data_IF_732302330103
#
_entry.id   IF_732302330103
#
_cell.length_a   1.000
_cell.length_b   1.000
_cell.length_c   1.000
_cell.angle_alpha   90.00
_cell.angle_beta   90.00
_cell.angle_gamma   90.00
#
_symmetry.space_group_name_H-M   'P 1'
#
loop_
_entity.id
_entity.type
_entity.pdbx_description
1 polymer ?
#
# COMPACT_ATOMS: atom_id res chain seq x y z
N UNK A 1 21.42 49.23 27.63
CA UNK A 1 21.40 47.87 28.24
C UNK A 1 20.54 47.32 27.01
N UNK A 2 20.67 47.20 25.68
CA UNK A 2 19.84 46.90 24.96
C UNK A 2 19.93 45.09 24.85
N UNK A 3 18.82 44.61 24.88
CA UNK A 3 18.44 43.22 25.49
C UNK A 3 18.51 43.04 23.98
N UNK A 4 19.20 42.35 23.05
CA UNK A 4 19.01 41.33 22.06
C UNK A 4 17.94 40.68 21.88
N UNK A 5 16.90 40.48 21.97
CA UNK A 5 16.41 39.24 21.72
C UNK A 5 16.61 38.61 20.31
N UNK A 6 17.58 36.84 20.66
CA UNK A 6 17.85 36.49 19.94
C UNK A 6 16.61 35.50 19.08
N UNK A 7 16.29 36.10 18.39
CA UNK A 7 15.52 35.00 16.82
C UNK A 7 15.58 33.79 16.95
N UNK A 8 15.45 32.33 17.71
CA UNK A 8 15.88 31.51 17.64
C UNK A 8 15.63 30.79 16.11
N UNK A 9 16.41 31.36 14.91
CA UNK A 9 16.39 30.98 13.88
C UNK A 9 16.28 29.45 13.74
N UNK A 10 14.89 28.51 13.28
CA UNK A 10 14.52 27.06 13.09
C UNK A 10 15.61 26.33 11.82
N UNK A 11 16.32 25.61 12.89
CA UNK A 11 17.46 25.62 12.32
C UNK A 11 16.79 24.32 10.84
N UNK A 12 17.44 24.33 9.62
CA UNK A 12 17.17 23.88 8.81
C UNK A 12 17.76 22.02 8.80
N UNK A 13 16.62 21.19 8.42
CA UNK A 13 16.87 19.52 8.46
C UNK A 13 17.83 19.72 7.31
N UNK A 14 19.36 19.20 7.38
CA UNK A 14 20.16 19.06 6.84
C UNK A 14 19.95 17.39 6.82
N UNK A 15 19.57 16.53 5.44
CA UNK A 15 19.39 15.48 5.35
C UNK A 15 19.96 14.96 3.99
N UNK A 16 20.80 13.56 3.90
CA UNK A 16 21.10 12.56 2.98
C UNK A 16 19.92 11.72 2.49
N UNK A 17 19.34 12.32 1.55
CA UNK A 17 18.18 11.93 0.61
C UNK A 17 19.01 10.65 -0.54
N UNK A 18 18.26 9.40 -0.20
CA UNK A 18 18.99 7.91 -0.76
C UNK A 18 17.68 7.57 -1.75
N UNK A 19 18.11 7.41 -2.92
CA UNK A 19 17.43 6.82 -3.91
C UNK A 19 18.12 5.83 -4.79
N UNK A 20 17.17 4.77 -5.45
CA UNK A 20 17.71 3.64 -6.33
C UNK A 20 17.29 4.61 -8.18
N UNK A 21 18.34 3.86 -8.85
CA UNK A 21 17.93 4.37 -10.40
C UNK A 21 18.81 3.10 -10.92
N UNK A 22 17.71 2.89 -11.97
CA UNK A 22 18.51 2.05 -12.87
C UNK A 22 20.30 2.43 -13.64
N UNK A 23 20.53 1.49 -13.63
CA UNK A 23 21.77 1.54 -14.32
C UNK A 23 22.15 1.25 -15.62
N UNK A 24 21.33 1.14 -16.07
CA UNK A 24 20.95 0.78 -17.73
C UNK A 24 19.58 0.69 -17.70
N UNK A 25 18.66 1.46 -18.89
CA UNK A 25 17.44 1.33 -18.89
C UNK A 25 17.20 0.01 -19.33
N UNK A 26 16.26 -0.59 -18.53
CA UNK A 26 15.51 -2.23 -18.96
C UNK A 26 16.74 -3.08 -18.35
N UNK A 27 17.76 -2.92 -17.70
CA UNK A 27 18.14 -3.83 -17.17
C UNK A 27 18.03 -4.82 -15.81
N UNK A 28 16.82 -4.13 -15.44
CA UNK A 28 16.65 -4.13 -13.96
C UNK A 28 17.38 -4.64 -12.82
N UNK A 29 18.61 -3.60 -13.07
CA UNK A 29 19.86 -3.75 -12.31
C UNK A 29 19.64 -2.16 -11.54
N UNK A 30 19.81 -1.87 -10.30
CA UNK A 30 19.49 -0.89 -9.36
C UNK A 30 20.54 -0.50 -9.04
N UNK A 31 21.47 1.30 -8.89
CA UNK A 31 22.29 1.48 -7.77
C UNK A 31 21.45 2.81 -7.01
N UNK A 32 22.30 2.75 -5.66
CA UNK A 32 22.03 3.82 -4.60
C UNK A 32 22.27 4.93 -5.32
N UNK A 33 21.53 5.75 -4.84
CA UNK A 33 22.17 7.50 -5.13
C UNK A 33 21.79 8.11 -3.84
N UNK A 34 22.98 8.98 -3.03
CA UNK A 34 22.47 9.93 -2.30
C UNK A 34 22.74 11.02 -2.44
N UNK A 35 21.64 12.08 -2.65
CA UNK A 35 21.55 13.66 -2.69
C UNK A 35 21.20 14.03 -1.50
N UNK A 36 22.47 15.23 -1.16
CA UNK A 36 22.62 16.20 0.20
C UNK A 36 21.32 17.45 -0.48
N UNK A 37 20.18 17.73 0.71
CA UNK A 37 19.55 18.79 0.71
C UNK A 37 19.50 19.42 2.30
N UNK A 38 19.30 20.69 1.89
CA UNK A 38 18.78 21.40 3.74
C UNK A 38 17.15 22.02 3.20
N UNK A 39 16.24 21.20 4.10
CA UNK A 39 14.77 21.58 4.22
C UNK A 39 14.87 22.57 5.52
N UNK A 40 14.09 23.49 5.03
CA UNK A 40 13.53 24.24 6.26
C UNK A 40 12.73 23.26 7.55
N UNK A 41 12.97 23.70 8.64
CA UNK A 41 12.13 22.71 9.41
C UNK A 41 10.52 23.53 9.14
N UNK A 42 10.47 24.93 9.16
CA UNK A 42 8.64 25.61 9.36
C UNK A 42 8.58 25.32 8.32
N UNK A 43 9.01 24.98 6.46
CA UNK A 43 8.56 24.47 5.65
C UNK A 43 8.31 22.88 5.52
N UNK A 44 8.51 21.83 6.71
CA UNK A 44 8.12 20.45 6.89
C UNK A 44 7.16 20.23 7.89
N UNK A 45 6.58 19.09 7.29
CA UNK A 45 5.75 18.24 8.27
C UNK A 45 5.96 16.82 8.21
N UNK A 46 6.12 16.16 9.65
CA UNK A 46 6.29 15.10 9.80
C UNK A 46 5.03 14.42 9.78
N UNK A 47 4.28 13.56 9.11
CA UNK A 47 3.27 12.68 9.26
C UNK A 47 3.48 11.19 9.84
N UNK A 48 2.97 10.94 10.97
CA UNK A 48 2.88 10.13 11.88
C UNK A 48 1.52 9.17 11.12
N UNK A 49 2.00 8.32 10.69
CA UNK A 49 0.91 7.30 9.81
C UNK A 49 0.79 5.86 10.50
N UNK A 50 -0.50 5.79 11.47
CA UNK A 50 -1.17 4.48 11.78
C UNK A 50 -0.51 4.01 12.81
N UNK A 51 0.37 4.94 13.71
CA UNK A 51 1.31 4.17 14.94
C UNK A 51 0.48 4.10 15.98
N UNK A 52 -0.70 2.71 15.64
CA UNK A 52 -1.76 2.34 16.52
C UNK A 52 -1.35 1.53 17.95
N UNK A 53 -2.38 1.71 18.77
CA UNK A 53 -1.99 1.18 20.14
C UNK A 53 -2.28 -0.20 20.48
N UNK A 54 -2.52 -0.69 19.25
CA UNK A 54 -2.72 -2.10 19.16
C UNK A 54 -3.12 -2.66 17.46
N UNK A 55 -2.13 -3.73 17.27
CA UNK A 55 -2.25 -4.44 15.52
C UNK A 55 -2.89 -6.12 16.02
N UNK A 56 -3.44 -6.12 14.95
CA UNK A 56 -4.10 -7.81 14.67
C UNK A 56 -3.08 -8.97 15.01
N UNK A 57 -1.84 -8.47 14.29
CA UNK A 57 -0.21 -9.19 13.84
C UNK A 57 0.48 -9.16 15.49
N UNK A 58 0.99 -10.12 16.49
CA UNK A 58 1.39 -9.73 17.35
C UNK A 58 2.88 -9.12 17.12
N UNK A 59 3.52 -9.90 16.07
CA UNK A 59 5.00 -9.81 15.57
C UNK A 59 5.01 -7.74 15.43
N UNK A 60 3.51 -7.43 14.28
CA UNK A 60 4.25 -6.00 14.16
C UNK A 60 3.75 -5.45 15.41
N UNK A 61 3.09 -5.60 16.69
CA UNK A 61 2.93 -4.70 18.03
C UNK A 61 4.31 -5.14 18.61
N UNK A 62 5.27 -5.95 18.31
CA UNK A 62 6.62 -6.04 18.65
C UNK A 62 7.70 -5.19 17.90
N UNK A 63 7.61 -4.80 16.88
CA UNK A 63 8.31 -4.42 15.68
C UNK A 63 8.12 -3.16 16.36
N UNK A 64 6.63 -2.38 16.23
CA UNK A 64 6.36 -0.84 16.14
C UNK A 64 6.65 -0.36 17.72
N UNK A 65 6.50 -1.59 18.85
CA UNK A 65 7.20 -1.31 20.26
C UNK A 65 8.22 -1.14 20.29
N UNK A 66 8.97 -1.57 19.79
CA UNK A 66 10.97 -1.44 19.50
C UNK A 66 10.86 0.24 19.56
N UNK A 67 10.23 0.56 17.74
CA UNK A 67 11.02 2.00 16.72
C UNK A 67 10.24 2.81 17.70
N UNK A 68 9.10 2.74 18.03
CA UNK A 68 8.16 4.16 18.41
C UNK A 68 9.16 4.74 19.64
N UNK A 69 9.88 4.00 20.38
CA UNK A 69 10.42 5.39 21.51
C UNK A 69 11.52 6.76 20.58
N UNK A 70 12.06 5.64 19.85
CA UNK A 70 13.12 6.46 18.72
C UNK A 70 12.53 7.20 18.01
N UNK A 71 11.30 7.14 17.06
CA UNK A 71 10.62 7.55 16.44
C UNK A 71 9.76 9.28 17.56
N UNK A 72 9.51 8.66 18.94
CA UNK A 72 9.11 9.60 19.47
C UNK A 72 10.13 11.18 19.63
N UNK A 73 11.73 10.20 19.59
CA UNK A 73 12.61 11.38 20.05
C UNK A 73 13.08 12.15 18.96
N UNK A 74 12.72 11.59 17.46
CA UNK A 74 12.85 12.04 16.14
C UNK A 74 11.83 13.37 16.32
N UNK A 75 10.48 13.00 16.70
CA UNK A 75 9.34 13.65 16.41
C UNK A 75 9.80 15.18 17.56
N UNK A 76 9.74 14.77 18.72
CA UNK A 76 10.66 15.57 19.45
C UNK A 76 11.23 16.86 19.19
N UNK A 77 12.64 16.26 18.26
CA UNK A 77 13.53 16.97 17.44
C UNK A 77 13.06 18.03 16.71
N UNK A 78 12.18 17.36 15.85
CA UNK A 78 12.20 18.07 14.99
C UNK A 78 10.70 19.35 15.35
N UNK A 79 9.75 18.90 15.83
CA UNK A 79 9.02 20.24 16.30
C UNK A 79 10.15 20.55 17.29
N UNK A 80 11.51 21.11 18.26
CA UNK A 80 11.77 21.31 18.47
C UNK A 80 12.57 22.58 17.49
N UNK A 81 12.74 22.17 16.29
CA UNK A 81 13.57 22.93 15.34
C UNK A 81 12.57 23.96 15.07
N UNK A 82 10.96 23.30 14.76
CA UNK A 82 9.96 23.95 14.19
C UNK A 82 8.79 23.72 12.75
N UNK A 83 9.24 22.04 12.53
CA UNK A 83 8.26 21.42 12.06
C UNK A 83 6.98 21.77 12.64
N UNK A 84 6.23 21.14 11.68
CA UNK A 84 4.81 20.63 12.11
C UNK A 84 4.61 19.52 11.95
N UNK A 85 3.97 18.68 13.27
CA UNK A 85 3.67 17.28 13.35
C UNK A 85 2.39 16.79 13.17
N UNK A 86 1.93 15.97 11.99
CA UNK A 86 0.67 15.85 11.70
C UNK A 86 0.17 14.21 12.17
N UNK A 87 -0.02 13.94 13.46
CA UNK A 87 -0.39 12.58 13.60
C UNK A 87 -1.95 12.17 12.76
N UNK A 88 -1.61 11.13 12.26
CA UNK A 88 -2.99 10.22 11.29
C UNK A 88 -3.19 8.77 12.02
N UNK A 89 -3.71 8.43 12.95
CA UNK A 89 -4.20 7.52 13.55
C UNK A 89 -5.33 6.94 13.22
N UNK A 90 -5.45 6.41 11.48
CA UNK A 90 -6.76 6.11 10.81
C UNK A 90 -7.69 5.07 11.46
N UNK A 91 -9.42 5.17 11.00
CA UNK A 91 -10.08 4.58 11.92
C UNK A 91 -9.83 4.63 13.10
N UNK A 92 -9.33 5.65 14.01
CA UNK A 92 -9.33 6.05 15.56
C UNK A 92 -9.52 7.49 15.86
N UNK A 93 -10.16 8.31 14.73
CA UNK A 93 -10.83 9.80 14.94
C UNK A 93 -11.40 9.88 15.72
N UNK A 94 -12.40 8.46 16.79
CA UNK A 94 -13.33 8.91 17.28
C UNK A 94 -13.06 9.39 18.78
N UNK A 95 -11.42 8.63 19.03
CA UNK A 95 -10.98 8.75 20.25
C UNK A 95 -9.99 10.39 20.34
N UNK A 96 -10.77 11.28 19.27
CA UNK A 96 -9.82 12.88 19.23
C UNK A 96 -10.70 13.55 19.12
N UNK A 97 -11.96 13.45 18.86
CA UNK A 97 -12.71 14.73 18.37
C UNK A 97 -12.83 15.59 19.40
N UNK A 98 -12.69 15.61 20.63
CA UNK A 98 -12.12 16.71 21.43
C UNK A 98 -11.25 17.37 21.56
N UNK A 99 -10.10 16.63 21.14
CA UNK A 99 -8.76 17.12 21.58
C UNK A 99 -8.30 18.40 21.03
N UNK A 100 -7.23 18.94 21.55
CA UNK A 100 -6.82 20.47 20.98
C UNK A 100 -6.56 20.45 19.78
N UNK A 101 -5.35 19.50 19.42
CA UNK A 101 -4.50 19.24 17.82
C UNK A 101 -6.03 18.78 16.93
N UNK A 102 -6.90 18.13 17.30
CA UNK A 102 -7.65 17.96 16.04
C UNK A 102 -8.86 19.00 15.86
N UNK A 103 -9.33 19.65 16.52
CA UNK A 103 -10.05 20.84 16.70
C UNK A 103 -9.27 22.23 15.75
N UNK A 104 -7.60 21.94 16.25
CA UNK A 104 -6.81 22.86 15.40
C UNK A 104 -6.40 22.59 13.54
N UNK A 105 -6.57 20.92 13.37
CA UNK A 105 -6.63 20.81 12.31
C UNK A 105 -8.19 20.95 11.48
N UNK A 106 -8.96 21.15 11.98
CA UNK A 106 -10.41 21.27 11.32
C UNK A 106 -10.41 22.94 11.25
N UNK A 107 -9.89 23.61 12.04
CA UNK A 107 -9.62 24.90 11.74
C UNK A 107 -8.90 25.69 10.62
N UNK A 108 -8.28 24.81 10.64
CA UNK A 108 -7.25 25.34 9.28
C UNK A 108 -8.19 25.58 7.84
N UNK A 109 -7.48 27.12 6.91
CA UNK A 109 -8.58 27.49 5.86
C UNK A 109 -8.22 26.21 4.77
N UNK A 110 -9.44 26.00 4.08
CA UNK A 110 -9.53 25.34 2.56
C UNK A 110 -8.47 25.74 1.96
N UNK A 111 -7.72 24.93 1.55
CA UNK A 111 -6.78 25.08 -0.29
C UNK A 111 -7.37 25.59 -1.12
N UNK A 112 -7.19 26.52 -1.86
CA UNK A 112 -7.28 26.97 -3.12
C UNK A 112 -6.86 26.17 -4.40
N UNK A 113 -6.21 25.35 -4.19
CA UNK A 113 -5.65 24.29 -4.91
C UNK A 113 -5.43 22.78 -4.08
N UNK A 114 -6.78 22.67 -3.83
CA UNK A 114 -7.27 21.08 -2.87
C UNK A 114 -7.39 20.00 -4.23
N UNK A 115 -6.48 19.13 -4.70
CA UNK A 115 -6.18 18.45 -5.54
C UNK A 115 -7.54 17.32 -5.54
N UNK A 116 -7.86 16.88 -6.59
CA UNK A 116 -9.35 16.04 -6.78
C UNK A 116 -9.76 14.68 -6.16
N UNK A 117 -8.23 14.68 -6.13
CA UNK A 117 -8.59 12.88 -5.70
C UNK A 117 -8.02 12.81 -4.12
N UNK A 118 -7.83 13.54 -3.63
CA UNK A 118 -6.24 14.00 -2.14
C UNK A 118 -7.43 13.46 -0.74
N UNK A 119 -8.72 13.27 -1.10
CA UNK A 119 -9.23 12.38 -0.37
C UNK A 119 -9.87 11.44 0.06
N UNK A 120 -9.16 10.32 -1.12
CA UNK A 120 -9.10 9.17 -1.58
C UNK A 120 -7.63 8.34 -1.33
N UNK A 121 -8.02 7.20 -1.10
CA UNK A 121 -6.59 5.61 -1.42
C UNK A 121 -6.14 5.92 -2.60
N UNK A 122 -4.59 6.21 -2.95
CA UNK A 122 -3.84 6.38 -3.72
C UNK A 122 -2.93 4.79 -4.09
N UNK A 123 -4.19 3.69 -4.71
CA UNK A 123 -3.04 2.60 -4.97
C UNK A 123 -1.85 2.49 -5.70
N UNK A 124 -1.75 3.38 -6.64
CA UNK A 124 -0.54 3.66 -7.27
C UNK A 124 -0.37 4.83 -7.97
N UNK A 125 1.11 5.44 -8.19
CA UNK A 125 1.21 6.52 -9.54
C UNK A 125 1.84 6.10 -10.76
N UNK A 126 2.31 7.12 -11.83
CA UNK A 126 2.68 6.64 -12.85
C UNK A 126 4.17 5.74 -12.45
N UNK A 127 4.98 6.49 -12.14
CA UNK A 127 6.45 5.89 -11.66
C UNK A 127 6.21 4.23 -11.59
N UNK A 128 4.88 4.04 -10.71
CA UNK A 128 5.09 2.13 -10.41
C UNK A 128 4.43 1.81 -11.69
N UNK A 129 3.58 2.13 -12.83
CA UNK A 129 3.24 1.61 -13.83
C UNK A 129 3.58 0.52 -14.17
N UNK A 130 5.37 0.53 -14.16
CA UNK A 130 5.74 -0.62 -14.86
C UNK A 130 6.28 -1.49 -13.56
N UNK A 131 6.20 -0.88 -12.29
CA UNK A 131 6.93 -1.51 -11.04
C UNK A 131 6.74 -3.15 -11.33
N UNK A 132 7.37 -4.18 -11.03
CA UNK A 132 6.49 -5.33 -10.52
C UNK A 132 6.63 -5.26 -8.95
N UNK A 133 5.64 -5.11 -8.45
CA UNK A 133 5.40 -5.08 -6.96
C UNK A 133 6.22 -6.49 -5.76
N UNK A 134 7.33 -5.88 -4.94
CA UNK A 134 8.38 -7.13 -4.51
C UNK A 134 7.98 -7.77 -3.42
N UNK A 135 6.50 -7.76 -3.18
CA UNK A 135 5.76 -8.73 -1.99
C UNK A 135 4.41 -9.44 -2.44
N UNK A 136 3.85 -10.68 -2.05
CA UNK A 136 2.69 -11.45 -2.08
C UNK A 136 2.36 -10.73 -0.78
N UNK A 137 1.83 -9.54 -0.21
CA UNK A 137 1.07 -9.24 1.11
C UNK A 137 -1.12 -9.77 0.80
N UNK A 138 -1.66 -10.49 -0.03
CA UNK A 138 -2.48 -10.58 -0.19
C UNK A 138 -3.05 -11.63 0.68
N UNK A 139 -2.70 -11.70 1.84
CA UNK A 139 -2.61 -12.75 3.13
C UNK A 139 -3.02 -11.92 4.70
N UNK A 140 -2.50 -10.15 4.36
CA UNK A 140 -2.28 -9.66 5.35
C UNK A 140 -1.21 -9.19 6.24
N UNK A 141 -0.19 -10.35 6.07
CA UNK A 141 1.18 -9.77 6.37
C UNK A 141 1.49 -10.89 7.24
N UNK A 142 0.41 -11.89 8.11
CA UNK A 142 0.84 -12.19 9.24
C UNK A 142 1.43 -13.27 9.29
N UNK A 143 2.84 -12.88 10.88
CA UNK A 143 4.08 -13.88 10.42
C UNK A 143 3.96 -14.01 11.98
N UNK A 144 3.36 -13.88 13.01
CA UNK A 144 3.36 -14.41 13.99
C UNK A 144 3.52 -16.13 14.18
N UNK A 145 3.30 -16.78 15.48
CA UNK A 145 3.41 -18.10 15.26
C UNK A 145 2.06 -18.38 15.24
N UNK A 146 1.16 -19.54 14.71
CA UNK A 146 -0.51 -19.50 14.61
C UNK A 146 -0.97 -19.89 16.36
N UNK A 147 -0.43 -20.63 17.33
CA UNK A 147 -0.75 -20.45 18.42
C UNK A 147 -0.26 -19.28 19.83
N UNK A 148 0.76 -18.55 19.12
CA UNK A 148 0.60 -17.01 19.67
C UNK A 148 -0.28 -16.04 18.84
N UNK A 149 -0.85 -16.43 18.04
CA UNK A 149 -2.14 -15.24 17.10
C UNK A 149 -2.97 -15.86 17.69
N UNK A 150 -3.35 -16.87 18.05
CA UNK A 150 -4.79 -17.47 18.83
C UNK A 150 -4.89 -17.04 20.35
N UNK A 151 -3.86 -16.93 21.10
CA UNK A 151 -3.72 -16.22 22.10
C UNK A 151 -3.57 -14.81 22.01
N UNK A 152 -3.21 -14.11 21.08
CA UNK A 152 -3.02 -12.90 20.92
C UNK A 152 -4.69 -12.29 20.57
N UNK A 153 -5.54 -13.01 19.55
CA UNK A 153 -6.62 -12.94 19.51
C UNK A 153 -7.86 -12.94 20.54
N UNK A 154 -7.19 -14.43 21.18
CA UNK A 154 -8.29 -14.16 22.56
C UNK A 154 -7.84 -13.10 23.55
N UNK A 155 -6.65 -12.73 23.58
CA UNK A 155 -6.23 -11.53 24.59
C UNK A 155 -7.15 -9.96 24.01
N UNK A 156 -7.21 -10.06 22.63
CA UNK A 156 -7.63 -8.67 22.40
C UNK A 156 -8.75 -8.99 22.24
N UNK A 157 -9.85 -10.10 22.18
CA UNK A 157 -11.06 -10.11 22.73
C UNK A 157 -11.58 -9.63 24.24
N UNK A 158 -11.17 -10.55 24.78
CA UNK A 158 -10.84 -10.20 26.53
C UNK A 158 -10.87 -8.70 26.73
N UNK A 159 -10.32 -8.08 25.75
CA UNK A 159 -9.94 -6.42 25.79
C UNK A 159 -11.16 -5.47 25.96
N UNK A 160 -12.14 -6.82 24.62
CA UNK A 160 -13.09 -5.86 24.39
C UNK A 160 -12.76 -5.00 22.98
N UNK A 161 -11.40 -5.86 22.10
CA UNK A 161 -11.51 -5.09 20.66
C UNK A 161 -11.65 -6.62 19.79
N UNK A 162 -11.86 -5.94 18.70
CA UNK A 162 -12.07 -6.71 17.51
C UNK A 162 -10.73 -7.40 16.85
N UNK A 163 -10.69 -8.84 17.23
CA UNK A 163 -9.19 -9.02 16.72
C UNK A 163 -8.64 -8.89 14.95
N UNK A 164 -9.58 -8.78 14.40
CA UNK A 164 -8.75 -8.00 13.01
C UNK A 164 -8.65 -6.87 12.47
N UNK A 165 -9.19 -5.79 13.57
CA UNK A 165 -8.95 -4.15 13.49
C UNK A 165 -8.76 -3.74 15.14
N UNK A 166 -7.54 -4.34 15.95
CA UNK A 166 -8.00 -4.07 17.48
C UNK A 166 -7.50 -2.29 17.83
N UNK A 167 -7.05 -1.79 16.82
CA UNK A 167 -6.55 -0.51 17.38
C UNK A 167 -7.57 0.31 17.45
N UNK A 168 -7.88 1.60 18.64
CA UNK A 168 -8.56 2.53 19.38
C UNK A 168 -8.38 3.70 18.98
N UNK A 169 -6.76 3.90 19.26
CA UNK A 169 -6.31 4.92 19.13
C UNK A 169 -4.25 4.97 18.92
N UNK A 170 -3.84 6.46 18.80
CA UNK A 170 -2.39 6.23 18.32
C UNK A 170 -1.81 5.50 19.93
N UNK A 171 -0.46 4.58 19.64
CA UNK A 171 -0.08 4.32 20.73
C UNK A 171 0.47 5.41 21.57
N UNK A 172 0.68 5.05 22.98
CA UNK A 172 1.10 6.13 24.29
C UNK A 172 2.35 6.01 24.28
N UNK A 173 3.77 5.69 23.43
CA UNK A 173 4.87 5.46 23.15
C UNK A 173 4.70 7.06 22.10
N UNK A 174 3.91 7.14 21.59
CA UNK A 174 4.17 8.64 20.88
C UNK A 174 3.46 9.82 21.29
N UNK A 175 4.10 11.19 22.07
CA UNK A 175 3.85 12.11 22.58
C UNK A 175 2.52 12.76 21.63
N UNK A 176 1.82 12.90 21.88
CA UNK A 176 1.07 14.41 20.94
C UNK A 176 0.88 15.77 21.82
N UNK A 177 1.38 16.52 21.24
CA UNK A 177 1.36 17.95 21.92
C UNK A 177 0.26 18.59 21.29
N UNK A 178 -0.50 18.85 22.56
CA UNK A 178 -1.59 19.37 22.50
C UNK A 178 -1.76 20.67 22.04
N UNK A 179 -0.81 21.66 22.56
CA UNK A 179 -0.53 22.88 22.08
C UNK A 179 -0.10 22.95 20.79
N UNK A 180 0.75 22.55 20.08
CA UNK A 180 1.31 22.86 18.80
C UNK A 180 1.46 21.66 17.28
N UNK A 181 0.77 20.17 18.07
CA UNK A 181 0.68 19.17 17.02
C UNK A 181 -1.28 19.42 16.05
N UNK A 182 -1.24 18.36 15.13
CA UNK A 182 -2.59 18.40 14.75
C UNK A 182 -3.14 16.90 14.27
N UNK A 183 -4.21 16.31 14.55
CA UNK A 183 -4.16 15.12 14.20
C UNK A 183 -5.75 15.12 13.28
N UNK A 184 -5.22 14.58 12.17
CA UNK A 184 -6.10 13.99 11.41
C UNK A 184 -5.77 12.73 10.00
N UNK A 185 -6.96 11.76 9.79
CA UNK A 185 -6.47 10.95 8.90
C UNK A 185 -7.31 11.11 7.71
N UNK A 186 -7.85 12.40 7.54
CA UNK A 186 -8.65 12.96 6.38
C UNK A 186 -7.50 13.67 5.43
N UNK A 187 -7.52 13.20 4.00
CA UNK A 187 -6.58 13.44 3.04
C UNK A 187 -6.71 15.01 3.06
N UNK A 188 -7.72 15.66 2.67
CA UNK A 188 -8.34 16.76 2.43
C UNK A 188 -7.89 18.03 3.51
N UNK A 189 -8.24 17.48 4.76
CA UNK A 189 -7.82 18.27 6.06
C UNK A 189 -6.22 18.26 6.58
N UNK A 190 -5.58 16.99 5.88
CA UNK A 190 -4.56 16.61 5.95
C UNK A 190 -3.29 17.89 5.36
N UNK A 191 -4.46 18.07 3.49
CA UNK A 191 -3.40 19.01 2.39
C UNK A 191 -4.00 20.49 2.68
N UNK A 192 -5.18 20.93 3.32
CA UNK A 192 -5.59 22.37 3.88
C UNK A 192 -4.19 22.74 4.65
N UNK A 193 -4.10 21.75 6.04
CA UNK A 193 -2.82 22.02 6.86
C UNK A 193 -1.78 22.70 5.98
N UNK A 194 -1.36 21.53 5.38
CA UNK A 194 0.27 21.73 4.74
C UNK A 194 0.67 22.97 3.46
N UNK A 195 -0.41 23.43 3.13
CA UNK A 195 -1.05 24.35 2.56
C UNK A 195 -1.49 25.87 3.35
N UNK A 196 -1.88 25.87 4.15
CA UNK A 196 -2.44 26.93 5.21
C UNK A 196 -1.14 27.85 6.03
N UNK A 197 0.45 26.52 5.73
CA UNK A 197 1.40 26.41 6.92
C UNK A 197 2.66 26.55 5.86
N UNK A 198 2.14 26.77 4.42
CA UNK A 198 3.12 26.78 3.37
C UNK A 198 4.27 25.68 3.70
N UNK A 199 3.46 24.29 3.78
CA UNK A 199 4.57 23.08 3.77
C UNK A 199 4.85 22.62 2.69
N UNK A 200 6.36 22.73 2.21
CA UNK A 200 7.02 22.49 1.04
C UNK A 200 7.55 20.84 0.78
N UNK A 201 7.66 20.19 2.16
CA UNK A 201 8.71 19.19 2.25
C UNK A 201 7.39 18.68 3.09
N UNK A 202 7.76 16.43 2.94
CA UNK A 202 7.08 15.85 4.01
C UNK A 202 7.65 14.73 4.19
N UNK A 203 7.71 14.52 5.40
CA UNK A 203 9.03 13.08 6.18
C UNK A 203 7.50 12.35 6.42
N UNK A 204 7.21 11.01 5.83
CA UNK A 204 6.70 9.97 6.84
C UNK A 204 7.07 9.06 7.03
N UNK A 205 6.91 8.91 8.70
CA UNK A 205 7.32 7.87 9.63
C UNK A 205 5.74 6.88 9.95
N UNK A 206 5.82 5.70 10.41
CA UNK A 206 4.88 4.79 10.79
C UNK A 206 4.64 3.83 9.74
N UNK A 207 3.33 3.26 10.09
CA UNK A 207 3.41 1.69 9.53
C UNK A 207 1.68 1.27 8.95
N UNK A 208 1.51 0.75 7.93
CA UNK A 208 2.31 0.07 7.32
C UNK A 208 3.05 -0.15 6.07
N UNK A 209 4.56 0.45 5.60
CA UNK A 209 5.13 0.67 4.57
C UNK A 209 3.88 0.65 3.57
N UNK A 210 4.40 -0.63 2.58
CA UNK A 210 3.21 -1.38 1.88
C UNK A 210 1.87 -1.85 1.91
N UNK A 211 1.14 -0.62 2.54
CA UNK A 211 0.02 -0.44 2.90
C UNK A 211 -0.38 1.00 3.32
N UNK A 212 -0.65 1.54 4.40
CA UNK A 212 -1.17 2.65 5.16
C UNK A 212 0.05 3.84 4.44
N UNK A 213 1.38 3.42 4.87
CA UNK A 213 1.95 4.93 4.32
C UNK A 213 2.22 4.90 3.12
N UNK A 214 2.13 3.91 2.28
CA UNK A 214 1.57 4.25 0.93
C UNK A 214 0.65 4.80 0.44
N UNK A 215 0.12 4.33 0.67
CA UNK A 215 -1.56 4.71 0.25
C UNK A 215 -2.55 5.46 1.02
N UNK A 216 -2.53 5.93 2.00
CA UNK A 216 -3.58 6.60 2.55
C UNK A 216 -3.73 7.69 2.09
N UNK A 217 -4.68 8.44 1.83
CA UNK A 217 -5.13 10.09 1.38
C UNK A 217 -4.25 11.00 2.11
N UNK A 218 -3.37 10.83 3.18
CA UNK A 218 -2.23 11.96 3.91
C UNK A 218 -0.66 10.83 3.30
N UNK A 219 -0.53 9.29 2.82
CA UNK A 219 0.71 9.09 2.41
C UNK A 219 1.68 9.26 1.35
N UNK A 220 2.38 8.28 0.91
CA UNK A 220 3.83 8.84 0.20
C UNK A 220 3.51 9.24 -1.32
N UNK A 221 2.47 8.20 -1.62
CA UNK A 221 1.95 8.43 -2.91
C UNK A 221 0.92 9.47 -3.59
N UNK A 222 0.15 10.38 -2.86
CA UNK A 222 -0.42 11.74 -2.38
C UNK A 222 0.70 12.33 -2.24
N UNK A 223 1.08 12.63 -1.73
CA UNK A 223 1.96 13.59 -1.53
C UNK A 223 3.25 13.89 -2.96
N UNK A 224 3.40 12.62 -2.82
CA UNK A 224 4.36 12.86 -4.51
C UNK A 224 3.31 13.55 -5.82
N UNK A 225 2.77 12.75 -5.88
CA UNK A 225 1.59 12.90 -6.82
C UNK A 225 1.45 14.51 -7.12
N UNK A 226 0.99 14.96 -6.00
CA UNK A 226 0.49 16.33 -5.85
C UNK A 226 2.16 17.47 -5.61
N UNK A 227 2.77 17.12 -5.78
CA UNK A 227 4.48 17.96 -6.13
C UNK A 227 4.97 18.19 -4.92
N UNK A 228 4.48 17.57 -3.38
CA UNK A 228 5.25 17.83 -2.23
C UNK A 228 6.71 17.43 -2.57
N UNK A 229 7.89 18.15 -1.85
CA UNK A 229 9.20 17.17 -1.59
C UNK A 229 8.63 16.23 -0.72
N UNK A 230 8.67 14.88 -0.67
CA UNK A 230 8.58 13.76 0.27
C UNK A 230 9.88 13.29 0.48
N UNK A 231 10.04 12.48 1.69
CA UNK A 231 10.95 11.70 2.15
C UNK A 231 10.31 10.44 3.27
N UNK A 232 10.31 8.99 2.74
CA UNK A 232 10.58 8.36 3.57
C UNK A 232 11.44 8.10 4.77
N UNK A 233 11.12 8.31 6.23
CA UNK A 233 11.95 7.68 7.09
C UNK A 233 12.25 6.36 6.96
N UNK A 234 13.13 5.54 6.24
CA UNK A 234 12.64 4.09 6.34
C UNK A 234 13.47 3.16 7.23
N UNK A 235 13.83 3.59 8.63
CA UNK A 235 13.95 3.05 9.87
C UNK A 235 13.18 3.11 11.00
N UNK A 236 12.30 4.00 10.19
CA UNK A 236 10.71 4.62 11.19
C UNK A 236 9.48 3.97 10.84
N UNK A 237 9.60 2.85 9.97
CA UNK A 237 8.53 1.99 9.35
C UNK A 237 8.84 0.73 9.46
N UNK A 238 7.58 -0.04 9.35
CA UNK A 238 7.70 -1.40 9.28
C UNK A 238 6.77 -1.90 8.11
N UNK A 239 6.70 -3.57 6.86
CA UNK A 239 5.84 -3.45 6.52
C UNK A 239 5.05 -4.58 6.66
N UNK A 240 3.98 -5.01 6.36
CA UNK A 240 3.06 -6.05 6.42
C UNK A 240 3.28 -7.75 5.85
N UNK A 241 4.31 -7.93 5.94
CA UNK A 241 4.55 -9.13 4.94
C UNK A 241 5.33 -10.51 6.14
N UNK A 242 4.39 -11.84 5.68
CA UNK A 242 4.63 -12.78 6.08
C UNK A 242 5.52 -14.08 4.75
N UNK A 243 6.73 -14.71 5.82
CA UNK A 243 7.87 -14.99 4.96
C UNK A 243 7.10 -16.55 4.53
N UNK A 244 6.08 -16.72 4.46
CA UNK A 244 5.73 -17.87 3.86
C UNK A 244 5.24 -17.67 2.40
N UNK A 245 4.57 -16.27 2.08
CA UNK A 245 4.39 -15.81 0.67
C UNK A 245 5.80 -15.25 -0.10
N UNK A 246 5.32 -14.95 -1.62
CA UNK A 246 5.88 -14.72 -2.27
C UNK A 246 6.87 -13.24 -1.94
N UNK A 247 8.64 -13.02 -1.75
CA UNK A 247 9.18 -13.86 -2.35
C UNK A 247 10.05 -15.22 -1.53
N UNK A 248 9.67 -15.46 -0.15
CA UNK A 248 9.89 -16.35 0.54
C UNK A 248 11.00 -16.03 1.51
N UNK A 249 11.30 -14.90 1.49
CA UNK A 249 12.87 -14.11 2.20
C UNK A 249 11.64 -14.06 3.33
N UNK A 250 13.14 -13.72 4.98
CA UNK A 250 12.64 -13.37 6.03
C UNK A 250 11.62 -12.11 5.56
N UNK A 251 11.22 -11.70 7.28
CA UNK A 251 10.31 -10.36 7.15
C UNK A 251 11.43 -8.83 7.25
N UNK A 252 12.63 -8.81 7.18
CA UNK A 252 13.38 -7.90 7.83
C UNK A 252 13.75 -7.43 6.07
N UNK A 253 14.19 -8.79 5.52
CA UNK A 253 14.07 -8.68 3.96
C UNK A 253 13.37 -8.27 3.19
N UNK A 254 12.04 -8.62 3.77
CA UNK A 254 10.94 -8.21 3.08
C UNK A 254 10.43 -6.61 2.84
N UNK A 255 10.70 -6.06 4.29
CA UNK A 255 10.91 -4.94 4.18
C UNK A 255 11.96 -4.16 3.64
N UNK A 256 13.02 -4.48 3.76
CA UNK A 256 13.99 -3.96 2.81
C UNK A 256 13.46 -3.82 1.20
N UNK A 257 13.07 -4.99 0.33
CA UNK A 257 12.47 -4.65 -1.12
C UNK A 257 11.23 -3.78 -1.05
N UNK A 258 10.55 -3.35 -0.28
CA UNK A 258 9.37 -2.08 -0.42
C UNK A 258 10.19 -1.24 -0.11
N UNK A 259 11.08 -0.89 1.12
CA UNK A 259 11.76 0.28 0.99
C UNK A 259 12.93 0.43 -0.57
N UNK A 260 13.25 -0.46 -1.30
CA UNK A 260 13.79 -0.46 -2.55
C UNK A 260 12.32 0.16 -3.43
N UNK A 261 12.07 -0.68 -3.40
CA UNK A 261 10.07 -0.24 -4.18
C UNK A 261 9.74 1.50 -3.86
N UNK A 262 9.85 2.00 -2.97
CA UNK A 262 10.14 3.30 -2.77
C UNK A 262 10.98 4.05 -3.01
N UNK A 263 12.20 3.82 -3.19
CA UNK A 263 13.65 4.47 -3.32
C UNK A 263 13.18 4.22 -4.91
N UNK A 264 12.94 3.68 -5.61
CA UNK A 264 13.09 3.52 -7.18
C UNK A 264 11.97 4.20 -7.78
N UNK A 265 10.96 4.06 -7.39
CA UNK A 265 9.52 4.83 -8.01
C UNK A 265 8.52 5.66 -7.41
N UNK A 266 8.52 5.54 -6.03
CA UNK A 266 7.84 6.74 -4.77
C UNK A 266 8.87 8.11 -4.66
N UNK A 267 9.62 7.91 -3.53
CA UNK A 267 10.60 9.04 -3.25
C UNK A 267 11.71 8.62 -2.47
N UNK A 268 12.34 9.67 -2.30
CA UNK A 268 13.90 8.82 -1.59
C UNK A 268 13.81 9.11 -0.28
N UNK A 269 14.54 8.17 0.68
CA UNK A 269 14.15 7.81 1.62
C UNK A 269 15.91 8.74 2.86
N UNK A 270 15.03 8.70 3.77
CA UNK A 270 16.36 9.36 5.00
C UNK A 270 16.00 8.55 5.76
N UNK A 271 17.29 8.25 6.96
CA UNK A 271 16.87 7.92 8.20
C UNK A 271 17.21 8.83 9.95
N UNK A 272 16.54 8.09 10.75
CA UNK A 272 16.81 9.01 11.90
C UNK A 272 17.75 9.82 12.77
N UNK A 273 18.69 8.67 12.32
CA UNK A 273 20.21 9.32 12.80
C UNK A 273 20.48 10.83 12.10
N UNK A 274 20.13 10.77 10.74
CA UNK A 274 20.10 12.52 10.13
C UNK A 274 19.70 13.56 11.06
N UNK A 275 18.69 13.33 11.87
CA UNK A 275 18.16 13.98 13.21
C UNK A 275 18.81 14.01 14.02
N UNK A 276 18.75 12.81 14.80
CA UNK A 276 19.37 12.50 16.21
C UNK A 276 20.51 12.33 16.23
N UNK A 277 21.75 12.32 15.53
CA UNK A 277 22.60 12.02 15.51
C UNK A 277 22.95 9.90 15.79
N UNK A 278 23.89 9.28 15.97
CA UNK A 278 24.26 8.34 16.14
C UNK A 278 23.83 7.68 15.05
N UNK A 279 23.62 5.95 15.45
CA UNK A 279 23.03 5.15 13.93
C UNK A 279 22.09 5.01 14.02
N UNK A 280 21.61 4.65 12.15
CA UNK A 280 20.42 4.38 12.04
C UNK A 280 19.78 3.20 12.85
N UNK A 281 18.22 3.09 13.43
CA UNK A 281 17.39 2.17 14.23
C UNK A 281 17.54 0.88 13.20
N UNK A 282 17.93 -0.23 14.23
CA UNK A 282 17.99 -1.80 13.89
C UNK A 282 16.82 -2.29 14.87
N UNK A 283 16.43 -3.51 14.49
CA UNK A 283 15.66 -3.80 15.22
C UNK A 283 16.31 -5.25 15.52
N UNK A 284 16.25 -5.44 16.85
CA UNK A 284 17.14 -6.60 17.43
C UNK A 284 16.47 -7.59 17.08
N UNK A 285 15.18 -7.65 16.44
CA UNK A 285 15.01 -9.20 15.99
C UNK A 285 15.49 -9.25 14.57
N UNK A 286 16.08 -8.30 13.97
CA UNK A 286 17.05 -8.64 12.52
C UNK A 286 18.10 -9.05 12.77
N UNK A 287 18.28 -10.85 12.95
CA UNK A 287 19.44 -11.37 13.08
C UNK A 287 20.76 -11.34 11.89
N UNK A 288 19.90 -10.51 10.93
CA UNK A 288 20.87 -10.90 9.35
C UNK A 288 22.28 -10.15 9.71
N UNK A 289 23.60 -10.55 9.05
CA UNK A 289 24.45 -10.20 9.35
C UNK A 289 24.56 -9.22 8.38
N UNK A 290 24.48 -8.85 7.12
CA UNK A 290 23.67 -7.93 6.01
C UNK A 290 22.54 -7.83 5.63
N UNK A 291 22.37 -6.32 6.34
CA UNK A 291 20.77 -5.84 6.07
C UNK A 291 20.40 -5.16 4.69
N UNK A 292 19.60 -4.83 4.07
CA UNK A 292 19.38 -4.09 3.05
C UNK A 292 19.05 -5.38 1.83
N UNK A 293 18.61 -4.77 0.49
CA UNK A 293 18.30 -5.73 -0.37
C UNK A 293 19.42 -6.97 -1.20
N UNK A 294 19.25 -8.07 -1.06
CA UNK A 294 20.46 -8.54 -1.86
C UNK A 294 20.05 -8.74 -3.02
N UNK A 295 21.50 -8.91 -3.73
CA UNK A 295 21.52 -8.28 -5.51
C UNK A 295 20.03 -9.47 -5.67
N UNK A 296 19.86 -9.26 -7.03
CA UNK A 296 19.06 -9.57 -7.95
C UNK A 296 18.33 -11.64 -7.88
N UNK A 297 19.34 -11.98 -7.07
CA UNK A 297 19.37 -13.54 -7.51
C UNK A 297 18.46 -14.38 -6.06
N UNK A 298 17.69 -13.32 -5.45
CA UNK A 298 16.29 -14.01 -4.47
C UNK A 298 15.13 -14.72 -5.31
N UNK A 299 14.75 -13.77 -5.97
CA UNK A 299 13.81 -14.22 -6.92
C UNK A 299 14.10 -15.84 -7.74
N UNK A 300 13.97 -16.98 -7.45
CA UNK A 300 14.30 -18.09 -8.01
C UNK A 300 13.52 -18.22 -9.28
N UNK A 301 14.22 -18.66 -10.49
CA UNK A 301 13.28 -18.89 -11.67
C UNK A 301 11.83 -19.74 -11.59
N UNK A 302 10.73 -19.32 -12.20
CA UNK A 302 9.29 -19.86 -11.82
C UNK A 302 9.48 -21.43 -12.31
N UNK A 303 9.29 -22.71 -11.64
CA UNK A 303 9.08 -23.78 -12.31
C UNK A 303 7.88 -24.03 -12.30
N UNK A 304 7.18 -25.42 -12.72
CA UNK A 304 5.70 -25.22 -13.05
C UNK A 304 4.57 -25.71 -11.46
N UNK A 305 5.83 -26.14 -10.47
CA UNK A 305 5.40 -26.57 -8.67
C UNK A 305 5.23 -24.89 -8.75
N UNK A 306 6.10 -23.75 -8.83
CA UNK A 306 5.58 -22.24 -8.71
C UNK A 306 4.33 -21.89 -8.84
N UNK A 307 4.07 -22.29 -10.21
CA UNK A 307 2.39 -22.00 -10.55
C UNK A 307 1.59 -22.40 -9.55
N UNK A 308 1.72 -23.69 -8.90
CA UNK A 308 0.52 -24.04 -8.04
C UNK A 308 1.00 -23.83 -6.45
N UNK A 309 1.88 -23.34 -6.20
CA UNK A 309 2.05 -23.01 -4.71
C UNK A 309 1.66 -21.41 -4.27
N UNK A 310 1.75 -20.36 -5.71
CA UNK A 310 1.37 -18.73 -5.29
C UNK A 310 1.00 -18.59 -6.28
N UNK A 311 0.79 -17.40 -6.03
CA UNK A 311 0.34 -15.99 -7.27
C UNK A 311 1.25 -15.71 -7.92
N UNK A 312 1.12 -15.71 -9.00
CA UNK A 312 2.32 -14.93 -10.22
C UNK A 312 1.77 -14.33 -11.41
N UNK A 313 2.44 -13.51 -11.35
CA UNK A 313 2.26 -12.13 -11.87
C UNK A 313 2.20 -12.58 -13.38
N UNK A 314 1.04 -12.17 -14.86
CA UNK A 314 1.32 -12.46 -15.82
C UNK A 314 0.70 -11.67 -16.53
N UNK A 315 1.22 -11.07 -18.16
CA UNK A 315 0.54 -10.21 -18.51
C UNK A 315 -0.62 -11.33 -19.70
N UNK A 316 -1.45 -10.49 -19.87
CA UNK A 316 -3.13 -10.85 -20.70
C UNK A 316 -3.91 -10.30 -21.44
N UNK A 317 -4.26 -10.29 -22.54
CA UNK A 317 -4.59 -11.52 -23.39
C UNK A 317 -3.02 -12.54 -23.67
N UNK A 318 -2.19 -13.60 -23.05
CA UNK A 318 -1.06 -13.83 -24.22
C UNK A 318 -1.09 -15.65 -23.70
N UNK A 319 -0.74 -16.60 -24.88
CA UNK A 319 -0.88 -18.16 -24.75
C UNK A 319 0.06 -18.61 -23.55
N UNK A 320 0.01 -19.98 -22.94
CA UNK A 320 0.19 -20.03 -22.10
C UNK A 320 2.05 -19.92 -22.11
N UNK A 321 2.34 -20.36 -23.34
CA UNK A 321 3.84 -20.59 -23.54
C UNK A 321 4.79 -18.85 -23.10
N UNK A 322 4.03 -18.20 -23.41
CA UNK A 322 4.24 -16.56 -23.74
C UNK A 322 4.50 -15.87 -22.27
N UNK A 323 3.11 -16.09 -21.67
CA UNK A 323 2.95 -15.72 -20.39
C UNK A 323 3.76 -16.15 -19.09
N UNK A 324 3.80 -17.63 -19.39
CA UNK A 324 4.34 -18.43 -18.51
C UNK A 324 6.40 -18.67 -19.01
N UNK A 325 6.54 -17.17 -19.92
CA UNK A 325 8.07 -17.77 -20.59
C UNK A 325 8.91 -18.83 -20.64
N UNK A 326 7.92 -19.94 -20.98
CA UNK A 326 8.31 -20.70 -21.53
C UNK A 326 8.11 -22.42 -20.69
N UNK A 327 7.66 -22.20 -19.22
CA UNK A 327 7.62 -22.58 -18.29
C UNK A 327 6.13 -23.82 -18.32
N UNK A 328 5.57 -23.46 -18.73
CA UNK A 328 3.90 -23.99 -19.26
C UNK A 328 3.47 -23.81 -20.58
N UNK A 329 3.84 -24.69 -21.57
CA UNK A 329 3.49 -25.23 -22.89
C UNK A 329 1.62 -24.99 -23.14
N UNK A 330 1.24 -25.92 -22.42
CA UNK A 330 -0.22 -26.43 -22.26
C UNK A 330 -0.48 -26.77 -20.91
N UNK A 331 -2.02 -26.68 -20.84
CA UNK A 331 -2.82 -27.12 -19.44
C UNK A 331 -4.13 -27.70 -19.65
N UNK A 332 -3.94 -27.62 -18.93
CA UNK A 332 -5.54 -28.91 -18.92
C UNK A 332 -5.81 -28.98 -16.81
N UNK A 333 -7.11 -28.66 -17.10
CA UNK A 333 -7.63 -28.41 -15.54
C UNK A 333 -8.26 -26.83 -15.50
N UNK A 334 -7.73 -26.30 -13.81
CA UNK A 334 -8.45 -25.09 -13.54
C UNK A 334 -7.28 -24.00 -13.19
N UNK A 335 -7.63 -23.12 -13.81
CA UNK A 335 -6.52 -21.88 -13.23
C UNK A 335 -7.27 -20.69 -12.56
N UNK A 336 -7.03 -20.15 -11.68
CA UNK A 336 -7.64 -18.92 -11.23
C UNK A 336 -6.88 -17.69 -11.73
N UNK A 337 -7.06 -16.83 -12.20
CA UNK A 337 -6.98 -15.62 -12.38
C UNK A 337 -7.76 -14.15 -11.28
N UNK A 338 -6.60 -13.47 -10.89
CA UNK A 338 -7.08 -12.34 -10.16
C UNK A 338 -6.51 -10.79 -10.48
N UNK A 339 -7.32 -9.48 -10.58
CA UNK A 339 -6.22 -8.46 -10.35
C UNK A 339 -7.55 -7.46 -9.38
N UNK A 340 -7.07 -5.99 -9.07
CA UNK A 340 -7.62 -5.45 -8.47
C UNK A 340 -8.78 -4.15 -9.61
N UNK A 341 -9.52 -3.95 -9.46
CA UNK A 341 -10.34 -2.46 -10.26
C UNK A 341 -10.75 -1.24 -9.75
N UNK A 342 -10.77 -0.25 -10.23
CA UNK A 342 -11.26 1.02 -9.50
C UNK A 342 -12.25 1.39 -10.33
N UNK A 343 -13.31 1.44 -9.93
CA UNK A 343 -14.76 1.65 -9.70
C UNK A 343 -15.47 2.64 -9.82
N UNK A 344 -15.65 3.89 -10.29
CA UNK A 344 -16.23 5.17 -10.27
C UNK A 344 -17.82 5.08 -9.86
N UNK A 345 -18.48 5.89 -9.13
CA UNK A 345 -19.87 5.99 -9.07
C UNK A 345 -20.31 6.76 -10.34
N UNK A 346 -19.87 7.53 -10.66
CA UNK A 346 -19.71 8.14 -12.02
C UNK A 346 -19.94 7.25 -13.37
N UNK A 347 -19.29 6.07 -12.90
CA UNK A 347 -19.00 4.81 -14.54
C UNK A 347 -20.89 4.28 -14.27
N UNK A 348 -21.65 4.27 -13.33
CA UNK A 348 -22.60 3.42 -12.71
C UNK A 348 -23.84 4.25 -12.99
N UNK A 349 -24.51 4.12 -13.94
CA UNK A 349 -25.79 5.00 -14.47
C UNK A 349 -26.72 4.70 -13.55
N UNK A 350 -26.84 5.24 -11.84
CA UNK A 350 -28.10 5.08 -11.17
C UNK A 350 -28.94 3.66 -11.08
N UNK A 351 -28.01 2.78 -10.63
CA UNK A 351 -28.58 1.17 -10.34
C UNK A 351 -28.33 -0.06 -11.76
N UNK A 352 -28.01 0.54 -12.52
CA UNK A 352 -27.48 -0.63 -13.73
C UNK A 352 -26.34 -1.36 -13.15
N UNK A 353 -26.21 -2.67 -13.34
CA UNK A 353 -25.19 -3.63 -12.97
C UNK A 353 -24.18 -3.38 -13.97
N UNK A 354 -22.89 -3.51 -13.96
CA UNK A 354 -21.24 -3.23 -15.16
C UNK A 354 -21.89 -4.59 -15.31
N UNK A 355 -21.62 -4.81 -17.14
CA UNK A 355 -21.26 -5.88 -18.19
C UNK A 355 -20.04 -6.24 -17.63
N UNK A 356 -19.84 -7.78 -17.47
CA UNK A 356 -18.55 -8.32 -17.60
C UNK A 356 -18.78 -9.07 -18.85
N UNK A 357 -18.00 -8.57 -19.67
CA UNK A 357 -18.20 -9.15 -21.34
C UNK A 357 -16.80 -9.96 -21.20
N UNK A 358 -16.93 -11.70 -21.59
CA UNK A 358 -16.17 -12.46 -21.74
C UNK A 358 -16.05 -12.90 -23.03
N UNK A 359 -15.25 -13.34 -23.86
CA UNK A 359 -14.75 -14.13 -25.18
C UNK A 359 -14.67 -15.64 -24.56
N UNK A 360 -15.40 -16.98 -25.38
CA UNK A 360 -15.86 -17.51 -24.14
C UNK A 360 -14.15 -18.70 -24.59
N UNK A 361 -13.99 -18.89 -23.47
CA UNK A 361 -12.74 -19.97 -22.98
C UNK A 361 -13.24 -21.20 -22.90
N UNK A 362 -14.57 -21.74 -22.50
CA UNK A 362 -15.27 -22.71 -22.09
C UNK A 362 -16.74 -22.17 -21.28
N UNK A 363 -17.29 -23.34 -21.45
CA UNK A 363 -18.82 -22.56 -21.03
C UNK A 363 -18.69 -22.90 -19.14
N UNK A 364 -17.30 -22.95 -18.86
CA UNK A 364 -17.16 -23.38 -17.36
C UNK A 364 -16.51 -22.20 -16.21
N UNK A 365 -16.16 -20.94 -17.61
CA UNK A 365 -16.00 -19.87 -16.18
C UNK A 365 -16.74 -19.14 -15.23
N UNK A 366 -15.84 -18.86 -14.51
CA UNK A 366 -16.86 -18.18 -13.30
C UNK A 366 -15.94 -17.38 -13.10
N UNK A 367 -16.80 -15.89 -12.31
CA UNK A 367 -16.10 -15.15 -11.64
C UNK A 367 -17.19 -14.10 -10.08
N UNK A 368 -16.23 -13.92 -9.85
CA UNK A 368 -16.29 -12.96 -8.45
C UNK A 368 -16.09 -11.71 -8.17
N UNK A 369 -16.45 -10.95 -7.25
CA UNK A 369 -16.26 -9.39 -6.99
C UNK A 369 -16.02 -9.70 -5.30
N UNK A 370 -14.78 -9.07 -5.06
CA UNK A 370 -14.74 -8.86 -3.55
C UNK A 370 -15.26 -10.47 -2.80
N UNK A 371 -15.22 -11.17 -3.33
CA UNK A 371 -15.43 -12.67 -2.42
C UNK A 371 -17.09 -13.35 -2.70
N UNK A 372 -17.57 -12.51 -3.80
CA UNK A 372 -19.41 -12.78 -4.12
C UNK A 372 -19.24 -13.32 -5.37
N UNK A 373 -19.89 -14.30 -5.64
CA UNK A 373 -19.81 -15.01 -7.29
C UNK A 373 -21.07 -14.06 -7.60
N UNK A 374 -21.12 -13.80 -9.12
CA UNK A 374 -22.09 -13.46 -9.90
C UNK A 374 -22.62 -14.10 -10.57
N UNK A 375 -23.77 -13.98 -11.12
CA UNK A 375 -24.45 -15.12 -12.32
C UNK A 375 -24.12 -14.79 -13.46
N UNK A 376 -23.89 -15.53 -14.62
CA UNK A 376 -24.34 -15.39 -15.97
C UNK A 376 -25.17 -14.62 -16.22
N UNK A 377 -25.25 -14.20 -17.32
CA UNK A 377 -26.63 -13.54 -17.65
C UNK A 377 -27.17 -13.48 -19.18
N UNK A 378 -26.69 -13.59 -19.98
CA UNK A 378 -26.64 -13.85 -21.68
C UNK A 378 -25.30 -14.37 -22.46
N UNK A 379 -25.45 -15.65 -22.96
CA UNK A 379 -24.85 -15.54 -23.97
C UNK A 379 -25.04 -14.58 -25.45
N UNK A 380 -24.77 -14.12 -25.95
CA UNK A 380 -24.99 -13.47 -27.38
C UNK A 380 -23.53 -13.67 -28.55
N UNK A 381 -23.72 -13.75 -29.93
CA UNK A 381 -23.16 -13.54 -30.64
C UNK A 381 -21.31 -14.27 -30.16
N UNK A 382 -21.00 -14.73 -29.26
CA UNK A 382 -20.22 -15.82 -28.79
C UNK A 382 -19.06 -14.76 -27.58
N UNK A 383 -20.20 -13.66 -27.09
CA UNK A 383 -19.67 -13.31 -25.69
C UNK A 383 -20.74 -13.62 -24.53
N UNK A 384 -19.95 -14.25 -23.70
CA UNK A 384 -20.78 -14.43 -22.25
C UNK A 384 -20.65 -12.90 -21.52
N UNK A 385 -21.61 -12.72 -20.74
CA UNK A 385 -21.95 -11.51 -20.11
C UNK A 385 -22.31 -12.04 -18.76
N UNK A 386 -21.58 -11.15 -17.91
CA UNK A 386 -21.86 -11.44 -16.38
C UNK A 386 -22.58 -10.42 -15.93
N UNK A 387 -23.34 -9.87 -14.94
CA UNK A 387 -23.68 -8.68 -14.15
C UNK A 387 -23.49 -8.42 -12.92
N UNK A 388 -22.68 -7.66 -12.81
CA UNK A 388 -21.92 -7.67 -11.33
C UNK A 388 -22.70 -6.62 -10.83
N UNK A 389 -23.47 -6.79 -9.65
CA UNK A 389 -24.53 -6.30 -8.86
C UNK A 389 -23.71 -5.03 -8.18
N UNK A 390 -24.70 -4.33 -8.22
CA UNK A 390 -23.55 -2.85 -7.78
C UNK A 390 -23.70 -2.89 -5.76
N UNK A 391 -24.53 -3.73 -5.12
CA UNK A 391 -24.07 -3.63 -3.67
C UNK A 391 -23.28 -4.64 -3.47
N UNK A 392 -22.52 -4.85 -4.31
CA UNK A 392 -21.16 -6.06 -3.81
C UNK A 392 -19.56 -4.74 -4.21
N UNK A 393 -20.26 -4.13 -4.96
CA UNK A 393 -19.12 -2.80 -5.45
C UNK A 393 -18.58 -1.78 -4.47
N UNK A 394 -17.36 -1.80 -3.90
CA UNK A 394 -17.07 -0.58 -3.34
C UNK A 394 -16.83 0.27 -4.12
N UNK A 395 -17.72 1.30 -4.46
CA UNK A 395 -17.56 2.41 -5.79
C UNK A 395 -16.43 3.75 -4.67
N UNK A 396 -15.69 3.90 -5.49
CA UNK A 396 -14.84 4.86 -5.69
C UNK A 396 -13.31 4.56 -5.07
N UNK A 397 -13.39 2.97 -4.84
CA UNK A 397 -12.41 2.15 -4.28
C UNK A 397 -12.39 1.07 -4.90
N UNK A 398 -11.02 0.76 -4.60
CA UNK A 398 -10.42 -0.84 -5.13
C UNK A 398 -11.34 -1.81 -4.82
N UNK A 399 -11.80 -2.76 -5.66
CA UNK A 399 -12.35 -3.93 -6.19
C UNK A 399 -11.23 -5.14 -6.23
N UNK A 400 -11.57 -6.18 -5.87
CA UNK A 400 -10.74 -7.86 -6.35
C UNK A 400 -11.71 -8.18 -7.20
N UNK A 401 -11.20 -8.54 -8.41
CA UNK A 401 -11.87 -9.28 -9.58
C UNK A 401 -11.74 -10.96 -9.31
N UNK A 402 -11.90 -11.73 -9.39
CA UNK A 402 -10.88 -13.05 -9.65
C UNK A 402 -12.11 -13.92 -10.57
N UNK A 403 -11.01 -14.53 -10.90
CA UNK A 403 -11.73 -15.41 -12.52
C UNK A 403 -10.99 -16.71 -12.58
N UNK A 404 -12.37 -17.54 -12.19
CA UNK A 404 -11.89 -19.29 -12.57
C UNK A 404 -11.82 -19.88 -13.69
N UNK A 405 -11.56 -20.24 -14.05
CA UNK A 405 -11.56 -21.21 -15.81
C UNK A 405 -11.17 -22.35 -15.79
N UNK A 406 -11.81 -23.54 -16.15
CA UNK A 406 -11.44 -24.36 -16.82
C UNK A 406 -10.88 -24.80 -18.19
N UNK A 407 -9.18 -24.87 -18.15
CA UNK A 407 -8.66 -25.39 -19.32
C UNK A 407 -8.96 -26.68 -20.00
N UNK A 408 -9.06 -27.03 -21.14
CA UNK A 408 -9.00 -28.30 -21.97
C UNK A 408 -8.42 -28.20 -23.21
N UNK A 409 -7.89 -29.25 -24.12
CA UNK A 409 -6.82 -29.40 -24.77
C UNK A 409 -7.72 -28.42 -25.67
N UNK A 410 -6.30 -27.54 -26.39
CA UNK A 410 -6.77 -26.67 -27.33
C UNK A 410 -6.85 -25.31 -27.34
N UNK A 411 -7.26 -25.16 -25.58
CA UNK A 411 -7.21 -23.71 -24.80
C UNK A 411 -5.69 -23.06 -24.79
N UNK A 412 -5.30 -22.12 -25.43
CA UNK A 412 -4.31 -21.03 -25.32
C UNK A 412 -3.86 -20.53 -24.28
N UNK A 413 -4.56 -20.43 -23.05
CA UNK A 413 -4.13 -18.77 -21.94
C UNK A 413 -5.50 -17.91 -21.75
N UNK A 414 -5.65 -17.19 -21.02
CA UNK A 414 -6.68 -16.55 -20.49
C UNK A 414 -6.48 -14.94 -21.23
N UNK A 415 -8.72 -15.01 -21.75
CA UNK A 415 -8.79 -13.83 -22.72
C UNK A 415 -9.68 -12.77 -21.39
N UNK A 416 -8.97 -11.64 -20.85
CA UNK A 416 -9.18 -10.83 -19.84
C UNK A 416 -10.74 -9.97 -20.07
N UNK A 417 -11.69 -10.38 -19.14
CA UNK A 417 -12.66 -9.54 -19.96
C UNK A 417 -12.46 -8.48 -19.56
N UNK A 418 -13.46 -7.48 -20.25
CA UNK A 418 -13.88 -5.77 -20.20
C UNK A 418 -15.36 -5.60 -19.91
N UNK A 419 -14.65 -4.59 -18.90
CA UNK A 419 -16.16 -4.29 -17.73
C UNK A 419 -16.61 -2.59 -18.43
N UNK A 420 -18.25 -2.80 -18.69
CA UNK A 420 -18.85 -1.96 -19.69
C UNK A 420 -20.04 -1.45 -18.76
N UNK A 421 -19.64 -0.38 -18.34
CA UNK A 421 -20.64 0.32 -17.64
C UNK A 421 -21.20 1.50 -19.07
N UNK A 422 -22.28 2.54 -18.30
CA UNK A 422 -23.22 3.47 -19.23
C UNK A 422 -22.30 4.32 -20.09
N UNK A 423 -21.06 4.71 -18.93
CA UNK A 423 -20.15 6.15 -19.58
C UNK A 423 -18.68 5.68 -19.76
N UNK A 424 -18.45 4.09 -19.47
CA UNK A 424 -17.24 3.75 -19.66
C UNK A 424 -16.98 2.25 -19.98
N UNK A 425 -15.91 1.93 -20.61
CA UNK A 425 -15.52 0.92 -20.75
C UNK A 425 -13.84 0.63 -20.43
N UNK A 426 -13.92 -0.37 -19.94
CA UNK A 426 -12.47 -0.75 -18.98
C UNK A 426 -12.10 -2.02 -19.94
N UNK A 427 -10.86 -2.34 -20.67
CA UNK A 427 -10.58 -3.03 -21.14
C UNK A 427 -9.81 -3.88 -19.75
N UNK A 428 -9.46 -5.31 -19.62
CA UNK A 428 -8.61 -5.62 -18.58
C UNK A 428 -7.46 -6.10 -19.04
N UNK A 429 -7.13 -5.95 -20.35
CA UNK A 429 -5.56 -6.67 -21.12
C UNK A 429 -4.66 -5.55 -19.77
N UNK A 430 -3.81 -6.59 -19.62
CA UNK A 430 -2.25 -6.04 -18.47
C UNK A 430 -2.25 -7.61 -17.82
N UNK A 431 -1.60 -6.68 -16.71
CA UNK A 431 -1.04 -7.21 -15.64
C UNK A 431 -2.58 -8.35 -14.83
N UNK A 432 -2.29 -9.66 -14.36
CA UNK A 432 -3.23 -10.23 -13.85
C UNK A 432 -1.86 -11.15 -12.62
N UNK A 433 -2.49 -11.47 -11.73
CA UNK A 433 -1.81 -12.57 -11.15
C UNK A 433 -2.59 -13.67 -11.10
N UNK A 434 -1.88 -15.23 -11.48
CA UNK A 434 -2.81 -16.09 -11.68
C UNK A 434 -2.05 -17.52 -10.84
N UNK A 435 -2.90 -18.40 -10.65
CA UNK A 435 -2.74 -19.71 -9.84
C UNK A 435 -3.29 -20.91 -10.72
N UNK A 436 -2.20 -21.91 -10.79
CA UNK A 436 -3.09 -23.39 -11.11
C UNK A 436 -3.12 -23.76 -9.99
N UNK A 437 -4.50 -25.04 -10.34
CA UNK A 437 -5.12 -25.35 -9.23
C UNK A 437 -6.70 -25.14 -9.02
N UNK A 438 -7.41 -25.92 -8.41
CA UNK A 438 -8.77 -25.77 -7.91
C UNK A 438 -8.79 -25.44 -6.35
N UNK A 439 -8.57 -24.64 -6.13
CA UNK A 439 -9.07 -24.18 -4.30
C UNK A 439 -10.27 -22.98 -4.83
N UNK A 440 -11.28 -23.23 -3.70
CA UNK A 440 -12.17 -21.89 -3.92
C UNK A 440 -12.09 -21.03 -2.56
N UNK A 441 -11.23 -21.28 -1.86
CA UNK A 441 -10.67 -19.98 -0.71
C UNK A 441 -9.73 -19.19 -1.98
N UNK A 442 -9.70 -19.25 -2.65
CA UNK A 442 -8.99 -18.27 -3.76
C UNK A 442 -9.68 -17.27 -4.47
N UNK A 443 -11.07 -17.47 -4.60
CA UNK A 443 -12.43 -16.59 -4.58
C UNK A 443 -12.12 -15.15 -4.02
N UNK A 444 -11.44 -15.02 -2.97
CA UNK A 444 -11.19 -14.13 -2.27
C UNK A 444 -10.05 -13.67 -1.56
N UNK A 445 -9.55 -12.46 -0.88
CA UNK A 445 -8.65 -12.22 0.17
C UNK A 445 -9.28 -11.98 1.36
N UNK A 446 -8.50 -12.40 2.27
CA UNK A 446 -8.64 -11.68 3.54
C UNK A 446 -9.01 -10.35 4.07
N UNK A 447 -7.99 -9.08 3.30
CA UNK A 447 -8.34 -7.78 3.32
C UNK A 447 -8.64 -7.40 2.21
N UNK A 448 -9.77 -6.23 2.46
CA UNK A 448 -10.24 -5.07 1.41
C UNK A 448 -8.99 -4.59 0.07
N UNK A 449 -9.67 -5.06 -0.85
CA UNK A 449 -8.49 -4.86 -2.16
C UNK A 449 -7.71 -4.05 -1.69
N UNK A 450 -7.68 -2.98 -1.48
CA UNK A 450 -7.01 -1.58 -1.52
C UNK A 450 -5.76 -1.86 -0.36
N UNK A 451 -6.10 -2.97 0.25
CA UNK A 451 -5.02 -3.06 1.04
C UNK A 451 -4.01 -4.62 0.70
N UNK A 452 -4.87 -5.51 0.04
CA UNK A 452 -4.34 -6.60 -0.22
C UNK A 452 -3.59 -7.28 -1.33
N UNK A 453 -4.39 -6.03 -2.25
CA UNK A 453 -3.90 -5.47 -3.97
C UNK A 453 -2.64 -5.33 -4.13
N UNK A 454 -1.39 -5.71 -4.74
CA UNK A 454 -0.68 -5.31 -5.59
C UNK A 454 -0.90 -4.00 -6.54
N UNK A 455 -0.11 -3.08 -6.95
CA UNK A 455 -0.26 -2.25 -7.44
C UNK A 455 0.20 -2.33 -8.93
N UNK A 456 0.51 -3.41 -9.32
CA UNK A 456 1.14 -3.77 -10.19
C UNK A 456 -0.22 -4.63 -11.29
N UNK A 457 -1.16 -4.95 -10.49
CA UNK A 457 -2.19 -5.58 -11.18
C UNK A 457 -3.39 -4.66 -10.97
N UNK A 458 -3.31 -3.15 -10.63
CA UNK A 458 -4.41 -2.66 -11.03
C UNK A 458 -4.78 -2.14 -12.07
N UNK A 459 -6.04 -2.27 -12.38
CA UNK A 459 -6.96 -1.19 -13.57
C UNK A 459 -7.61 -0.68 -12.81
N UNK A 460 -7.34 0.74 -13.44
CA UNK A 460 -8.52 2.18 -13.35
C UNK A 460 -9.29 2.84 -14.61
N UNK A 461 -10.21 3.62 -14.67
CA UNK A 461 -10.25 4.11 -15.61
C UNK A 461 -9.27 5.39 -16.40
N UNK A 462 -8.95 5.34 -17.74
CA UNK A 462 -8.29 6.45 -17.84
C UNK A 462 -9.25 8.22 -17.58
N UNK A 463 -8.61 8.93 -16.73
CA UNK A 463 -9.05 10.32 -16.03
C UNK A 463 -8.72 10.94 -17.09
#
# INVERSE_FOLDING_TARGET
>A
MLVMTGSTFAEDLVLKLRSQKETVVNSGKFERTIRDASWSAKETAVIVCDVWDAHHCLNAVRRLEEFAPRMNDVLKEVRKRGATIIHSPSDCMAAYEDHAARKRVIAAPAAMNKPKDVEHWCSRIPSEEQAVYPIDQSDGGEDDDPAEHAEWAAKLKAMGRNPGMPWKTQSKLIEIDADRDFISDRGDEVWNLLESRGIKNVILVGVHLNMCVLGRPFGLRQMVRNGKNVALMHDMTDCMYNPKRWPHVDHFTGNDLVIAHVERFVCPTITSDQLLGGMPFRSKYDQREKPGVPDSSIVSKPDPATFRNQWSLISVPQDWNTATKGVVTEYEGVAWFRCTVRLSAGDIDGAKALGLGTRPHTSSTQFWLNGTKFDKVLETNGETCYSIPPQHMNLDDTNLLVARVEFRKGNTGFRPPRISGSRSNLSLNGRWQFRLGDDPSWSNIPLPAKFGGSTDMLFEPVR
#
